data_IF_261398502036
#
_entry.id   IF_261398502036
#
_cell.length_a   1.000
_cell.length_b   1.000
_cell.length_c   1.000
_cell.angle_alpha   90.00
_cell.angle_beta   90.00
_cell.angle_gamma   90.00
#
_symmetry.space_group_name_H-M   'P 1'
#
loop_
_entity.id
_entity.type
_entity.pdbx_description
1 polymer ?
#
# COMPACT_ATOMS: atom_id res chain seq x y z
N UNK A 1 -25.40 -27.81 -4.06
CA UNK A 1 -25.41 -26.91 -2.65
C UNK A 1 -24.69 -25.99 -2.23
N UNK A 2 -23.96 -24.83 -2.86
CA UNK A 2 -22.81 -24.40 -2.12
C UNK A 2 -23.08 -24.07 -1.06
N UNK A 3 -22.11 -24.64 0.37
CA UNK A 3 -22.00 -24.23 1.54
C UNK A 3 -22.09 -22.98 1.62
N UNK A 4 -22.70 -22.06 1.83
CA UNK A 4 -23.27 -20.53 2.62
C UNK A 4 -22.10 -20.05 3.64
N UNK A 5 -21.28 -21.25 4.32
CA UNK A 5 -20.30 -20.98 5.00
C UNK A 5 -18.79 -21.00 4.68
N UNK A 6 -18.45 -20.44 4.54
CA UNK A 6 -16.53 -20.54 3.99
C UNK A 6 -15.73 -20.22 4.84
N UNK A 7 -14.31 -20.30 5.25
CA UNK A 7 -13.16 -19.92 5.94
C UNK A 7 -12.36 -18.97 4.56
N UNK A 8 -11.28 -18.02 4.98
CA UNK A 8 -10.10 -17.35 4.49
C UNK A 8 -9.65 -16.89 5.16
N UNK A 9 -8.26 -16.40 5.03
CA UNK A 9 -7.47 -15.60 6.09
C UNK A 9 -7.27 -13.93 4.92
N UNK A 10 -7.08 -13.32 5.67
CA UNK A 10 -7.51 -11.81 5.02
C UNK A 10 -7.05 -10.46 6.08
N UNK A 11 -6.50 -9.77 5.22
CA UNK A 11 -6.23 -7.86 5.85
C UNK A 11 -7.37 -7.55 6.00
N UNK A 12 -7.46 -6.47 7.10
CA UNK A 12 -8.47 -5.81 7.13
C UNK A 12 -8.04 -4.50 6.88
N UNK A 13 -8.97 -4.15 5.17
CA UNK A 13 -9.02 -2.86 4.90
C UNK A 13 -9.21 -2.07 5.44
N UNK A 14 -10.53 -1.79 5.77
CA UNK A 14 -11.20 -0.76 6.30
C UNK A 14 -12.53 -1.18 7.14
N UNK A 15 -13.33 -0.22 7.99
CA UNK A 15 -14.40 -0.72 8.55
C UNK A 15 -15.47 0.83 8.74
N UNK A 16 -17.02 0.47 8.14
CA UNK A 16 -17.46 1.44 8.47
C UNK A 16 -18.61 1.26 9.80
N UNK A 17 -18.99 2.40 10.45
CA UNK A 17 -19.98 2.07 11.48
C UNK A 17 -21.69 1.53 10.54
N UNK A 18 -22.28 0.38 11.31
CA UNK A 18 -23.47 0.04 10.98
C UNK A 18 -24.02 -0.36 11.94
N UNK A 19 -25.06 1.23 11.88
CA UNK A 19 -26.16 1.23 13.24
C UNK A 19 -25.21 1.39 14.19
N UNK A 20 -26.13 0.80 15.42
CA UNK A 20 -25.69 1.25 16.54
C UNK A 20 -24.59 0.41 17.39
N UNK A 21 -24.87 -1.30 17.03
CA UNK A 21 -23.71 -2.23 17.25
C UNK A 21 -22.79 -2.56 16.93
N UNK A 22 -22.86 -2.43 15.11
CA UNK A 22 -21.90 -3.90 14.09
C UNK A 22 -21.07 -2.73 13.42
N UNK A 23 -20.48 -3.41 12.58
CA UNK A 23 -19.41 -2.79 11.39
C UNK A 23 -19.80 -3.36 10.24
N UNK A 24 -19.30 -2.64 9.40
CA UNK A 24 -19.13 -3.14 8.27
C UNK A 24 -17.49 -3.49 7.87
N UNK A 25 -16.84 -4.32 7.67
CA UNK A 25 -15.41 -4.43 7.64
C UNK A 25 -15.14 -5.23 6.22
N UNK A 26 -14.29 -4.43 5.57
CA UNK A 26 -13.68 -4.95 3.96
C UNK A 26 -12.24 -5.84 4.33
N UNK A 27 -12.34 -6.48 3.57
CA UNK A 27 -11.30 -8.06 3.84
C UNK A 27 -10.48 -7.62 2.31
N UNK A 28 -9.23 -7.93 2.02
CA UNK A 28 -8.70 -8.64 1.17
C UNK A 28 -8.28 -9.49 1.59
N UNK A 29 -9.02 -10.35 0.92
CA UNK A 29 -8.69 -12.58 1.23
C UNK A 29 -7.74 -12.60 0.33
N UNK A 30 -7.29 -13.81 1.01
CA UNK A 30 -6.20 -14.98 0.07
C UNK A 30 -6.95 -15.64 -1.06
N UNK A 31 -8.04 -16.04 -0.54
CA UNK A 31 -8.50 -16.55 -1.67
C UNK A 31 -10.21 -16.65 -2.84
N UNK A 32 -10.29 -15.09 -1.59
CA UNK A 32 -11.98 -14.83 -2.30
C UNK A 32 -11.64 -12.88 -2.70
N UNK A 33 -10.70 -12.58 -2.87
CA UNK A 33 -10.68 -10.96 -3.36
C UNK A 33 -11.11 -10.21 -1.98
N UNK A 34 -11.34 -9.10 -2.46
CA UNK A 34 -11.98 -7.83 -1.53
C UNK A 34 -13.44 -8.65 -1.62
N UNK A 35 -13.58 -8.74 -0.04
CA UNK A 35 -14.61 -9.32 0.46
C UNK A 35 -15.46 -8.13 1.69
N UNK A 36 -16.46 -7.95 1.33
CA UNK A 36 -17.36 -7.06 2.80
C UNK A 36 -18.44 -7.80 3.24
N UNK A 37 -18.03 -7.41 4.73
CA UNK A 37 -19.36 -8.42 5.72
C UNK A 37 -19.02 -7.90 6.54
N UNK A 38 -20.50 -7.94 7.69
CA UNK A 38 -20.94 -7.38 8.76
C UNK A 38 -20.75 -7.88 9.76
N UNK A 39 -20.19 -7.14 10.97
CA UNK A 39 -19.35 -7.68 12.10
C UNK A 39 -20.33 -7.38 13.46
N UNK A 40 -21.54 -8.30 13.33
CA UNK A 40 -22.42 -8.09 14.19
C UNK A 40 -22.03 -8.06 15.83
N UNK A 41 -22.94 -6.67 16.28
CA UNK A 41 -22.16 -6.87 17.56
C UNK A 41 -21.14 -6.57 17.78
N UNK A 42 -20.25 -6.00 17.04
CA UNK A 42 -18.43 -5.57 17.42
C UNK A 42 -18.53 -4.77 18.26
N UNK A 43 -19.50 -3.36 18.54
CA UNK A 43 -18.79 -2.30 18.81
C UNK A 43 -20.08 -2.85 20.18
N UNK A 44 -20.14 -3.42 20.94
CA UNK A 44 -20.76 -3.89 22.19
C UNK A 44 -19.38 -4.17 23.19
N UNK A 45 -19.85 -3.69 24.44
CA UNK A 45 -18.78 -3.95 25.34
C UNK A 45 -17.62 -5.52 25.67
N UNK A 46 -18.97 -6.66 25.58
CA UNK A 46 -18.59 -7.75 25.69
C UNK A 46 -18.62 -8.37 24.19
N UNK A 47 -17.70 -7.80 23.19
CA UNK A 47 -17.98 -8.04 21.61
C UNK A 47 -16.78 -9.51 21.96
N UNK A 48 -17.66 -10.35 20.88
CA UNK A 48 -17.03 -11.58 20.57
C UNK A 48 -15.60 -11.66 19.83
N UNK A 49 -15.65 -10.37 19.01
CA UNK A 49 -14.40 -9.81 17.85
C UNK A 49 -13.55 -9.19 18.50
N UNK A 50 -13.43 -8.58 19.79
CA UNK A 50 -12.46 -7.62 20.45
C UNK A 50 -11.79 -6.89 19.09
N UNK A 51 -10.59 -6.45 19.86
CA UNK A 51 -10.01 -5.46 18.61
C UNK A 51 -9.02 -6.23 17.19
N UNK A 52 -9.75 -7.43 17.27
CA UNK A 52 -9.30 -8.23 15.90
C UNK A 52 -9.75 -7.95 14.32
N UNK A 53 -10.79 -7.05 14.52
CA UNK A 53 -11.14 -6.47 13.16
C UNK A 53 -10.80 -5.07 12.86
N UNK A 54 -9.80 -4.67 13.70
CA UNK A 54 -9.47 -2.98 13.52
C UNK A 54 -8.29 -3.02 12.00
N UNK A 55 -8.28 -2.33 11.17
CA UNK A 55 -7.52 -1.92 10.14
C UNK A 55 -6.21 -2.39 10.13
N UNK A 56 -6.20 -2.98 9.27
CA UNK A 56 -4.21 -3.97 8.74
C UNK A 56 -4.25 -4.85 10.16
N UNK A 57 -5.52 -5.24 10.41
CA UNK A 57 -5.43 -6.97 11.30
C UNK A 57 -5.02 -7.83 10.19
N UNK A 58 -4.35 -8.90 10.24
CA UNK A 58 -4.62 -10.21 9.71
C UNK A 58 -5.19 -11.19 10.33
N UNK A 59 -6.12 -11.86 9.95
CA UNK A 59 -7.12 -12.55 10.50
C UNK A 59 -7.40 -14.17 9.68
N UNK A 60 -7.94 -15.08 10.20
CA UNK A 60 -8.30 -16.14 9.85
C UNK A 60 -10.03 -15.99 10.18
N UNK A 61 -10.73 -15.56 9.31
CA UNK A 61 -11.97 -15.82 9.08
C UNK A 61 -12.97 -16.15 8.53
N UNK A 62 -13.91 -16.61 9.03
CA UNK A 62 -14.92 -17.37 9.07
C UNK A 62 -16.53 -16.68 8.67
N UNK A 63 -16.82 -16.81 7.21
CA UNK A 63 -18.12 -15.98 6.85
C UNK A 63 -19.41 -17.16 6.11
N UNK A 64 -20.55 -15.92 6.41
CA UNK A 64 -21.79 -16.38 5.52
C UNK A 64 -21.95 -15.80 4.79
N UNK A 65 -22.14 -16.58 3.46
CA UNK A 65 -22.13 -15.83 2.54
C UNK A 65 -23.85 -15.12 2.11
N UNK A 66 -23.77 -13.92 2.34
CA UNK A 66 -24.63 -12.94 2.02
C UNK A 66 -25.03 -13.12 1.25
N UNK A 67 -26.08 -11.81 0.39
CA UNK A 67 -26.39 -11.13 -1.40
C UNK A 67 -25.76 -10.29 -1.77
N UNK A 68 -25.25 -9.37 -0.70
CA UNK A 68 -24.55 -8.21 -1.03
C UNK A 68 -23.44 -8.08 0.07
N UNK A 69 -23.97 -8.19 1.35
CA UNK A 69 -22.61 -8.10 2.47
C UNK A 69 -22.65 -9.78 3.09
N UNK A 70 -21.93 -10.17 3.14
CA UNK A 70 -21.36 -11.59 4.27
C UNK A 70 -21.34 -11.02 5.49
N UNK A 71 -21.57 -12.13 6.43
CA UNK A 71 -21.32 -12.26 7.60
C UNK A 71 -20.40 -12.58 8.49
N UNK A 72 -19.89 -11.74 8.78
CA UNK A 72 -18.32 -12.57 9.93
C UNK A 72 -19.40 -13.16 11.15
N UNK A 73 -18.95 -14.57 11.03
CA UNK A 73 -19.14 -15.42 11.83
C UNK A 73 -18.25 -15.60 13.20
N UNK A 74 -16.80 -16.24 12.74
CA UNK A 74 -16.05 -16.19 13.81
C UNK A 74 -14.69 -15.55 13.08
N UNK A 75 -13.66 -15.00 14.38
CA UNK A 75 -12.43 -14.64 13.83
C UNK A 75 -11.01 -14.70 15.06
N UNK A 76 -10.58 -15.15 13.84
CA UNK A 76 -9.52 -15.52 15.01
C UNK A 76 -7.81 -14.52 14.26
N UNK A 77 -6.70 -14.11 15.38
CA UNK A 77 -5.78 -13.21 15.10
C UNK A 77 -4.54 -14.79 14.33
N UNK A 78 -3.77 -14.02 12.86
CA UNK A 78 -2.97 -14.91 13.08
C UNK A 78 -1.65 -14.97 12.96
N UNK A 79 -1.32 -13.41 13.80
CA UNK A 79 -0.28 -13.29 14.10
C UNK A 79 -0.45 -12.22 15.23
N UNK A 80 0.16 -12.22 16.21
CA UNK A 80 0.01 -11.51 17.25
C UNK A 80 1.23 -9.72 17.38
N UNK A 81 2.00 -9.49 16.24
CA UNK A 81 2.49 -8.59 15.91
C UNK A 81 1.86 -7.41 16.42
N UNK A 82 2.40 -6.62 17.02
CA UNK A 82 2.11 -5.75 17.74
C UNK A 82 1.47 -5.05 16.73
N UNK A 83 0.33 -3.90 17.44
CA UNK A 83 -0.75 -3.04 17.45
C UNK A 83 0.22 -1.75 16.39
N UNK A 84 0.01 -1.24 15.36
CA UNK A 84 0.58 -0.72 14.75
C UNK A 84 0.01 1.19 15.78
N UNK A 85 -0.78 0.87 16.67
CA UNK A 85 -1.67 1.68 17.81
C UNK A 85 -0.97 2.45 18.19
N UNK A 86 0.01 3.08 18.20
CA UNK A 86 0.85 4.00 19.05
C UNK A 86 1.97 5.20 18.98
N UNK A 87 1.60 4.75 17.36
CA UNK A 87 2.86 5.75 16.75
C UNK A 87 1.69 6.35 15.33
N UNK A 88 2.26 7.56 15.21
CA UNK A 88 0.99 8.29 14.35
C UNK A 88 1.95 7.89 12.82
N UNK A 89 2.86 8.10 12.72
CA UNK A 89 3.46 7.25 11.43
C UNK A 89 3.22 6.87 10.83
N UNK A 90 3.66 5.32 11.74
CA UNK A 90 2.99 3.46 10.96
C UNK A 90 1.89 4.32 10.89
N UNK A 91 0.83 4.62 11.47
CA UNK A 91 -0.62 4.25 11.30
C UNK A 91 -1.19 4.94 10.18
N UNK A 92 -0.36 6.00 9.26
CA UNK A 92 -0.64 6.78 8.44
C UNK A 92 0.14 6.35 7.10
N UNK A 93 1.36 5.55 7.59
CA UNK A 93 1.81 4.93 6.81
C UNK A 93 0.50 3.40 6.21
N UNK A 94 0.33 2.95 7.40
CA UNK A 94 -0.63 1.97 6.98
C UNK A 94 -1.86 2.30 6.44
N UNK A 95 -2.44 3.58 6.71
CA UNK A 95 -3.47 3.29 6.06
C UNK A 95 -3.28 4.17 4.53
N UNK A 96 -1.94 4.59 4.41
CA UNK A 96 -1.53 4.43 2.97
C UNK A 96 -1.99 3.28 2.30
N UNK A 97 -0.97 2.20 2.56
CA UNK A 97 -1.01 0.96 2.15
C UNK A 97 -2.13 0.36 2.27
N UNK A 98 -3.43 0.42 3.14
CA UNK A 98 -4.69 -0.20 3.27
C UNK A 98 -5.58 0.28 2.10
N UNK A 99 -5.33 2.21 1.84
CA UNK A 99 -6.18 2.55 0.82
C UNK A 99 -6.01 2.55 -0.65
N UNK A 100 -4.30 2.52 -0.72
CA UNK A 100 -3.99 2.16 -2.32
C UNK A 100 -4.29 0.54 -2.79
N UNK A 101 -4.47 -0.61 -1.87
CA UNK A 101 -5.28 -1.47 -2.47
C UNK A 101 -6.64 -1.68 -2.44
N UNK A 102 -7.33 -1.16 -1.44
CA UNK A 102 -8.70 -0.78 -1.22
C UNK A 102 -8.95 0.01 -2.97
N UNK A 103 -8.42 0.79 -3.30
CA UNK A 103 -8.65 0.97 -4.75
C UNK A 103 -8.79 0.52 -5.78
N UNK A 104 -7.22 0.00 -6.06
CA UNK A 104 -7.32 -1.29 -7.10
C UNK A 104 -7.95 -2.39 -7.10
N UNK A 105 -8.15 -3.30 -5.91
CA UNK A 105 -8.88 -4.70 -6.01
C UNK A 105 -10.25 -4.55 -6.12
N UNK A 106 -10.80 -5.59 -7.16
CA UNK A 106 -11.89 -5.38 -7.35
C UNK A 106 -12.45 -6.30 -6.57
N UNK A 107 -13.85 -5.92 -6.61
CA UNK A 107 -14.68 -7.02 -5.51
C UNK A 107 -14.95 -8.07 -5.62
N UNK A 108 -14.59 -9.13 -4.78
CA UNK A 108 -15.21 -10.56 -5.04
C UNK A 108 -13.81 -11.16 -5.67
N UNK A 109 -12.99 -10.64 -6.84
CA UNK A 109 -11.87 -11.50 -7.28
C UNK A 109 -10.60 -11.83 -6.67
N UNK A 110 -10.27 -13.08 -6.92
CA UNK A 110 -8.74 -13.49 -5.89
C UNK A 110 -7.46 -12.38 -6.79
N UNK A 111 -6.78 -11.82 -5.50
CA UNK A 111 -5.51 -11.49 -6.00
C UNK A 111 -4.36 -11.85 -5.19
N UNK A 112 -4.54 -13.01 -5.42
CA UNK A 112 -3.09 -13.41 -4.51
C UNK A 112 -1.53 -12.96 -4.70
N UNK A 113 -1.37 -12.14 -5.81
CA UNK A 113 -0.29 -11.46 -5.34
C UNK A 113 -0.25 -10.48 -4.78
N UNK A 114 -1.30 -9.25 -5.21
CA UNK A 114 -1.82 -8.11 -4.05
C UNK A 114 -1.73 -8.57 -2.82
N UNK A 115 -2.46 -9.45 -2.60
CA UNK A 115 -2.41 -10.22 -0.94
C UNK A 115 -1.48 -10.25 0.05
N UNK A 116 -0.33 -11.22 -0.89
CA UNK A 116 1.00 -11.33 -0.97
C UNK A 116 2.22 -10.10 -0.57
N UNK A 117 1.78 -8.97 -1.56
CA UNK A 117 2.42 -7.55 -1.04
C UNK A 117 2.17 -7.25 0.00
N UNK A 118 0.67 -6.85 0.24
CA UNK A 118 0.21 -6.02 1.03
C UNK A 118 0.75 -7.16 2.88
N UNK A 119 0.73 -7.83 2.70
CA UNK A 119 1.05 -8.72 3.81
C UNK A 119 2.64 -8.72 3.97
N UNK A 120 3.62 -8.34 3.00
CA UNK A 120 4.98 -7.84 2.80
C UNK A 120 4.89 -7.16 3.23
N UNK A 121 4.41 -5.51 2.99
CA UNK A 121 4.15 -4.66 3.34
C UNK A 121 4.04 -4.31 4.84
N UNK A 122 2.89 -5.00 4.92
CA UNK A 122 2.54 -4.91 6.88
C UNK A 122 3.76 -5.50 7.41
N UNK A 123 4.07 -6.43 7.23
CA UNK A 123 5.06 -6.88 8.29
C UNK A 123 6.55 -6.23 8.13
N UNK A 124 6.88 -5.62 7.16
CA UNK A 124 7.86 -4.81 7.14
C UNK A 124 7.99 -3.36 7.49
N UNK A 125 6.65 -2.96 7.53
CA UNK A 125 6.22 -1.68 8.45
C UNK A 125 6.04 -1.83 10.35
N UNK A 126 5.71 -3.15 10.87
CA UNK A 126 5.87 -3.77 11.92
C UNK A 126 6.73 -3.64 12.01
N UNK A 127 7.71 -4.14 11.92
CA UNK A 127 9.29 -4.97 12.15
C UNK A 127 10.48 -3.76 12.08
N UNK A 128 10.19 -2.87 10.62
CA UNK A 128 11.68 -2.58 10.13
C UNK A 128 10.19 -1.18 9.87
N UNK A 129 10.21 -0.21 10.60
CA UNK A 129 9.60 1.05 10.08
C UNK A 129 10.06 1.75 9.62
N UNK A 130 9.77 2.05 8.37
CA UNK A 130 10.63 3.53 7.52
C UNK A 130 9.74 4.18 6.38
N UNK A 131 9.94 5.60 6.47
CA UNK A 131 9.11 6.34 5.12
C UNK A 131 9.05 5.83 3.66
N UNK A 132 10.31 4.78 3.58
CA UNK A 132 10.45 3.88 2.25
C UNK A 132 9.45 3.30 2.02
N UNK A 133 8.71 2.74 2.99
CA UNK A 133 7.53 1.84 2.99
C UNK A 133 6.67 1.61 1.34
N UNK A 134 5.82 2.84 2.17
CA UNK A 134 4.91 3.35 1.48
C UNK A 134 5.60 3.68 -0.14
N UNK A 135 6.28 4.32 -0.18
CA UNK A 135 6.82 4.78 -2.22
C UNK A 135 7.27 3.61 -2.94
N UNK A 136 8.02 2.96 -1.98
CA UNK A 136 8.33 1.74 -2.45
C UNK A 136 7.00 0.47 -2.73
N UNK A 137 6.59 0.47 -1.76
CA UNK A 137 5.06 -0.33 -1.91
C UNK A 137 3.92 -0.28 -3.46
N UNK A 138 3.82 1.30 -3.44
CA UNK A 138 2.91 1.94 -4.72
C UNK A 138 3.74 1.60 -5.67
N UNK A 139 4.87 1.64 -5.76
CA UNK A 139 5.36 1.64 -7.12
C UNK A 139 5.72 -0.05 -7.59
N UNK A 140 5.80 -0.87 -6.60
CA UNK A 140 5.62 -2.27 -6.76
C UNK A 140 3.98 -2.52 -6.89
N UNK A 141 3.50 -1.89 -6.55
CA UNK A 141 1.62 -2.02 -6.96
C UNK A 141 1.53 -1.88 -8.61
N UNK A 142 2.47 -0.52 -9.05
CA UNK A 142 1.97 -0.05 -10.42
C UNK A 142 2.75 -0.67 -11.36
N UNK A 143 3.80 -1.60 -10.88
CA UNK A 143 4.46 -2.77 -11.63
C UNK A 143 3.97 -4.16 -11.46
N UNK A 144 2.87 -4.32 -10.66
CA UNK A 144 2.22 -5.52 -10.34
C UNK A 144 0.63 -5.31 -11.29
N UNK A 145 0.55 -4.38 -11.48
CA UNK A 145 -0.89 -3.28 -12.74
C UNK A 145 -0.31 -3.06 -14.21
N UNK A 146 1.29 -3.84 -14.18
CA UNK A 146 1.95 -3.65 -15.64
C UNK A 146 2.59 -2.41 -16.07
N UNK A 147 2.36 -1.20 -15.12
CA UNK A 147 2.73 -0.04 -15.05
C UNK A 147 4.36 0.22 -14.78
N UNK A 148 5.01 -0.75 -15.08
CA UNK A 148 6.25 -0.57 -15.15
C UNK A 148 7.25 0.75 -15.28
N UNK A 149 7.74 1.78 -14.98
CA UNK A 149 8.59 3.11 -15.09
C UNK A 149 9.80 2.55 -16.00
N UNK A 150 9.86 3.37 -17.18
CA UNK A 150 11.29 3.36 -17.79
C UNK A 150 12.15 4.32 -17.13
N UNK A 151 13.30 3.83 -16.51
CA UNK A 151 13.97 4.57 -15.93
C UNK A 151 15.57 4.83 -16.65
N UNK A 152 15.82 3.94 -17.93
CA UNK A 152 16.93 3.69 -18.49
C UNK A 152 16.90 4.84 -19.80
N UNK A 153 16.18 5.13 -20.42
CA UNK A 153 16.39 5.79 -21.58
C UNK A 153 14.77 6.46 -21.51
N UNK A 154 15.02 7.97 -21.99
CA UNK A 154 14.37 9.28 -22.16
C UNK A 154 12.86 8.51 -22.88
N UNK A 155 11.78 8.61 -22.38
CA UNK A 155 10.73 8.60 -22.64
C UNK A 155 10.23 9.58 -23.95
N UNK A 156 10.62 10.61 -23.88
CA UNK A 156 10.38 11.33 -25.31
C UNK A 156 11.51 11.71 -26.46
N UNK A 157 12.95 10.77 -26.70
CA UNK A 157 13.54 10.94 -27.19
C UNK A 157 14.15 9.41 -27.81
N UNK A 158 13.83 8.80 -26.88
CA UNK A 158 14.60 7.22 -27.05
C UNK A 158 16.20 7.33 -26.64
N UNK A 159 16.63 8.09 -25.76
CA UNK A 159 18.05 8.33 -25.56
C UNK A 159 18.19 7.42 -24.67
N UNK A 160 18.62 6.55 -24.74
CA UNK A 160 19.38 5.44 -23.62
C UNK A 160 20.91 6.56 -22.50
N UNK A 161 20.61 5.23 -21.42
CA UNK A 161 21.28 6.19 -20.55
C UNK A 161 23.09 5.54 -20.84
N UNK A 162 23.78 6.93 -21.25
CA UNK A 162 25.05 6.76 -21.86
C UNK A 162 25.81 7.09 -20.72
N UNK A 163 27.01 7.42 -20.42
CA UNK A 163 28.09 8.05 -19.29
C UNK A 163 27.29 9.37 -19.73
N UNK A 164 27.04 10.58 -20.48
CA UNK A 164 27.09 11.92 -20.15
C UNK A 164 25.23 11.98 -20.69
N UNK A 165 24.62 11.08 -19.86
CA UNK A 165 22.95 11.56 -20.10
C UNK A 165 22.65 11.55 -18.90
N UNK A 166 21.89 12.89 -18.76
CA UNK A 166 21.26 13.29 -17.86
C UNK A 166 20.03 12.84 -17.72
N UNK A 167 19.34 12.19 -17.15
CA UNK A 167 17.69 12.36 -16.84
C UNK A 167 17.71 13.65 -15.97
N UNK A 168 16.99 14.24 -15.78
CA UNK A 168 16.53 15.50 -15.06
C UNK A 168 14.52 15.74 -14.20
N UNK A 169 14.17 14.98 -15.35
CA UNK A 169 12.68 15.02 -14.80
C UNK A 169 12.44 13.53 -14.69
N UNK A 170 10.97 13.13 -14.63
CA UNK A 170 10.09 12.18 -14.93
C UNK A 170 8.68 12.27 -15.88
N UNK A 171 8.37 12.24 -16.45
CA UNK A 171 7.42 12.28 -17.27
C UNK A 171 5.94 11.28 -16.97
N UNK A 172 5.25 11.60 -16.02
CA UNK A 172 4.13 10.61 -15.55
C UNK A 172 3.22 10.13 -16.39
N UNK A 173 3.16 10.95 -17.48
CA UNK A 173 1.70 10.67 -18.28
C UNK A 173 2.43 9.59 -19.18
N UNK A 174 3.92 9.64 -19.62
CA UNK A 174 4.92 8.71 -20.21
C UNK A 174 5.33 7.42 -19.60
N UNK A 175 5.53 7.97 -18.23
CA UNK A 175 6.00 6.26 -17.45
C UNK A 175 7.16 6.70 -17.55
N UNK A 176 7.92 7.52 -17.05
CA UNK A 176 9.17 7.30 -17.11
C UNK A 176 10.31 8.73 -17.02
N UNK A 177 11.73 8.38 -17.56
CA UNK A 177 12.53 9.66 -17.16
C UNK A 177 12.51 10.26 -18.52
N UNK A 178 13.16 11.89 -18.18
CA UNK A 178 13.39 12.35 -19.38
C UNK A 178 14.60 13.29 -19.35
N UNK A 179 15.26 13.03 -20.17
CA UNK A 179 16.84 13.85 -20.36
C UNK A 179 16.36 15.69 -20.09
N UNK A 180 17.47 16.34 -20.50
CA UNK A 180 17.81 17.55 -19.92
C UNK A 180 17.23 18.06 -21.29
N UNK A 181 17.61 17.45 -22.17
CA UNK A 181 17.08 18.59 -23.73
C UNK A 181 15.45 18.43 -24.20
N UNK A 182 14.65 17.09 -23.52
CA UNK A 182 13.55 17.08 -23.49
C UNK A 182 12.30 17.69 -22.32
N UNK A 183 13.25 17.88 -21.35
CA UNK A 183 13.23 18.61 -19.87
C UNK A 183 11.31 18.74 -20.29
N UNK A 184 10.80 17.53 -19.00
CA UNK A 184 8.82 17.61 -19.34
C UNK A 184 8.68 17.07 -17.92
N UNK A 185 7.17 17.48 -17.12
CA UNK A 185 7.40 16.53 -16.10
C UNK A 185 7.68 17.07 -14.56
N UNK A 186 7.74 16.35 -13.68
CA UNK A 186 8.41 16.39 -12.51
C UNK A 186 10.05 16.36 -12.51
N UNK A 187 10.85 17.33 -11.68
CA UNK A 187 12.27 17.26 -11.48
C UNK A 187 12.27 15.76 -10.58
N UNK A 188 13.76 15.66 -11.03
CA UNK A 188 14.17 14.15 -10.19
C UNK A 188 15.45 14.35 -10.34
N UNK A 189 15.89 13.75 -8.61
CA UNK A 189 17.65 14.14 -8.57
C UNK A 189 18.14 12.81 -9.01
N UNK A 190 19.31 12.87 -9.10
CA UNK A 190 20.00 11.59 -9.89
C UNK A 190 20.42 10.53 -8.29
N UNK A 191 19.60 11.10 -7.31
CA UNK A 191 20.06 10.31 -6.01
C UNK A 191 18.64 9.30 -5.86
N UNK A 192 17.76 10.26 -6.55
CA UNK A 192 16.67 9.79 -6.17
C UNK A 192 15.88 8.51 -7.18
N UNK A 193 16.32 9.27 -8.51
CA UNK A 193 16.45 8.10 -9.54
C UNK A 193 17.30 6.54 -9.06
N UNK A 194 18.25 7.05 -8.45
CA UNK A 194 19.18 5.96 -8.10
C UNK A 194 18.39 4.94 -6.98
N UNK A 195 17.66 5.56 -6.10
CA UNK A 195 16.77 4.98 -5.20
C UNK A 195 15.59 4.52 -6.09
N UNK A 196 14.83 4.69 -6.40
CA UNK A 196 14.02 4.63 -7.34
C UNK A 196 14.10 3.27 -8.21
N UNK A 197 15.42 3.43 -8.86
CA UNK A 197 16.28 2.47 -9.63
C UNK A 197 16.32 1.10 -8.32
N UNK A 198 17.20 1.39 -7.38
CA UNK A 198 17.22 -0.08 -6.38
C UNK A 198 15.72 -0.41 -5.81
N UNK A 199 14.92 0.20 -5.71
CA UNK A 199 13.44 -0.53 -5.09
C UNK A 199 13.06 -1.25 -5.94
N UNK A 200 13.02 -1.01 -7.40
CA UNK A 200 12.41 -1.49 -8.33
C UNK A 200 13.30 -2.61 -8.97
N UNK A 201 14.28 -2.47 -8.57
CA UNK A 201 15.80 -3.90 -8.75
C UNK A 201 15.61 -5.04 -7.32
N UNK A 202 14.77 -5.22 -6.92
CA UNK A 202 14.55 -5.61 -6.15
C UNK A 202 15.55 -5.52 -4.11
N UNK A 203 16.22 -4.81 -4.43
CA UNK A 203 17.43 -4.27 -3.43
C UNK A 203 16.46 -3.84 -2.17
N UNK A 204 15.28 -3.35 -1.97
CA UNK A 204 14.44 -2.80 -0.97
C UNK A 204 14.90 -3.18 0.62
N UNK A 205 15.13 -4.82 0.54
CA UNK A 205 15.68 -5.49 1.93
C UNK A 205 17.21 -4.88 2.34
N UNK A 206 17.85 -4.48 1.76
CA UNK A 206 19.39 -3.88 1.83
C UNK A 206 19.09 -2.50 2.28
N UNK A 207 17.89 -1.64 1.72
CA UNK A 207 18.01 -0.54 1.91
C UNK A 207 16.84 0.16 3.40
N UNK A 208 16.54 -0.83 3.20
CA UNK A 208 15.43 -1.13 4.87
C UNK A 208 16.50 -1.08 6.08
N UNK A 209 17.70 -2.03 5.65
CA UNK A 209 18.56 -2.58 6.56
C UNK A 209 19.25 -1.49 7.27
N UNK A 210 19.79 -0.78 6.16
CA UNK A 210 20.87 0.71 5.92
C UNK A 210 20.36 1.83 6.30
N UNK A 211 18.95 1.81 5.90
CA UNK A 211 17.80 2.99 6.60
C UNK A 211 17.65 2.93 8.11
N UNK A 212 17.75 1.73 8.81
CA UNK A 212 17.41 1.46 10.00
C UNK A 212 18.19 1.88 11.21
N UNK A 213 18.98 3.00 11.22
CA UNK A 213 19.42 3.38 12.20
C UNK A 213 18.33 4.83 12.77
N UNK A 214 17.35 4.74 13.80
CA UNK A 214 16.56 5.37 14.40
C UNK A 214 16.75 6.51 14.67
N UNK A 215 16.71 7.84 13.87
CA UNK A 215 17.03 8.85 14.11
C UNK A 215 16.00 10.32 13.73
N UNK A 216 16.15 11.04 14.47
CA UNK A 216 15.08 12.22 13.65
C UNK A 216 15.51 12.93 11.81
N UNK A 217 16.91 12.07 11.75
CA UNK A 217 16.83 12.67 10.19
C UNK A 217 16.35 11.81 9.05
N UNK A 218 16.00 11.01 9.49
CA UNK A 218 14.96 10.28 8.42
C UNK A 218 13.80 10.68 7.91
N UNK A 219 12.96 11.83 8.52
CA UNK A 219 11.65 12.15 8.38
C UNK A 219 11.97 13.11 7.49
N UNK A 220 13.18 13.89 7.27
CA UNK A 220 13.33 15.09 6.16
C UNK A 220 14.19 14.73 5.27
N UNK A 221 14.33 13.57 4.44
CA UNK A 221 15.30 13.43 3.80
C UNK A 221 15.13 13.54 2.53
N UNK A 222 15.35 14.83 1.95
CA UNK A 222 14.84 15.29 0.03
C UNK A 222 14.82 14.13 -0.54
N UNK A 223 15.40 13.14 -0.86
CA UNK A 223 15.42 12.09 -1.82
C UNK A 223 14.10 11.35 -1.17
N UNK A 224 14.29 11.34 0.29
CA UNK A 224 12.43 10.15 -0.16
C UNK A 224 11.70 10.77 0.00
N UNK A 225 11.77 12.16 0.02
CA UNK A 225 10.54 12.74 -0.12
C UNK A 225 10.03 13.40 -1.69
N UNK A 226 11.01 13.22 -2.21
CA UNK A 226 11.29 13.01 -3.93
C UNK A 226 10.74 11.70 -4.68
N UNK A 227 10.80 10.69 -4.16
CA UNK A 227 10.58 9.33 -4.00
C UNK A 227 9.17 9.62 -3.85
N UNK A 228 9.24 9.25 -2.56
CA UNK A 228 7.43 9.58 -2.27
C UNK A 228 6.63 10.66 -3.10
N UNK A 229 6.57 11.32 -3.34
CA UNK A 229 5.85 12.24 -3.89
C UNK A 229 5.90 12.04 -5.54
N UNK A 230 7.08 11.60 -5.95
CA UNK A 230 6.54 10.73 -7.14
C UNK A 230 5.88 9.99 -7.36
N UNK A 231 5.97 8.80 -6.64
CA UNK A 231 5.62 7.48 -6.01
C UNK A 231 3.44 7.57 -6.19
N UNK A 232 3.75 8.41 -5.14
CA UNK A 232 2.10 9.03 -5.07
C UNK A 232 1.54 9.55 -6.26
N UNK A 233 1.85 10.53 -6.90
CA UNK A 233 1.51 11.05 -8.06
C UNK A 233 1.40 9.94 -9.36
N UNK A 234 2.32 9.51 -9.58
CA UNK A 234 2.20 8.23 -10.44
C UNK A 234 0.94 7.34 -9.74
N UNK A 235 1.11 7.09 -8.73
CA UNK A 235 -0.15 6.22 -8.55
C UNK A 235 -1.45 6.44 -8.35
N UNK A 236 -1.74 8.03 -8.17
CA UNK A 236 -2.84 8.65 -8.08
C UNK A 236 -3.21 8.92 -9.87
N UNK A 237 -2.44 9.22 -10.72
CA UNK A 237 -2.58 9.36 -12.11
C UNK A 237 -3.27 7.92 -12.75
N UNK A 238 -2.35 6.66 -12.61
CA UNK A 238 -2.76 5.65 -12.28
C UNK A 238 -4.38 4.92 -12.35
N UNK A 239 -4.77 5.37 -10.94
CA UNK A 239 -6.17 5.04 -10.58
C UNK A 239 -7.23 6.10 -10.73
N UNK A 240 -6.43 7.28 -11.49
CA UNK A 240 -7.59 8.08 -11.75
C UNK A 240 -8.15 9.23 -10.31
N UNK A 241 -7.32 8.93 -9.40
CA UNK A 241 -8.24 9.23 -8.22
C UNK A 241 -6.89 9.91 -6.88
N UNK A 242 -7.15 10.68 -6.17
CA UNK A 242 -6.39 10.86 -5.16
C UNK A 242 -6.50 10.19 -4.06
N UNK A 243 -5.66 9.76 -3.30
CA UNK A 243 -5.09 9.39 -2.33
C UNK A 243 -5.37 10.09 -0.73
N UNK A 244 -6.49 9.91 -0.16
CA UNK A 244 -7.07 10.36 1.21
C UNK A 244 -6.11 10.43 2.39
N UNK A 245 -5.49 9.59 2.53
CA UNK A 245 -4.27 9.13 3.62
C UNK A 245 -2.96 9.58 3.33
N UNK A 246 -2.36 10.20 2.25
CA UNK A 246 -1.10 10.73 1.45
C UNK A 246 -1.29 12.32 1.86
N UNK A 247 -2.62 13.12 1.45
CA UNK A 247 -2.54 14.36 2.07
C UNK A 247 -2.55 14.83 3.17
N UNK A 248 -2.28 13.67 4.40
CA UNK A 248 -2.05 13.86 5.88
C UNK A 248 -0.45 14.33 6.11
N UNK A 249 0.47 13.67 5.46
CA UNK A 249 1.41 13.70 4.90
C UNK A 249 2.28 15.47 4.70
N UNK A 250 1.49 15.84 4.13
CA UNK A 250 1.93 17.35 3.03
C UNK A 250 1.51 18.47 4.03
N UNK A 251 0.81 18.36 5.31
CA UNK A 251 0.15 19.16 5.88
C UNK A 251 1.21 19.48 7.38
N UNK A 252 2.70 18.66 7.01
CA UNK A 252 3.78 19.16 8.39
C UNK A 252 4.65 19.65 7.22
#
# INVERSE_FOLDING_TARGET
MTSRLYRDTGIVLRTYKLGESDKIVIFLTENHGKVRAVAKGIRKTRSKFGGRLEPLSHVAVQFHRGRDLDIVSQVESVDSHGTVFGNLDAMTQASSLLEAVDQLVPDREPVPQMFKMLLGARQTLLTRPSPLVVPAFLWKLLVAEGVRPQLDTCVACGEGSGEDINFVAFDIQQGGVVCRSCRAGFAISPAALHLLRDVLGGRLGEMLDQAYQPGPQTLNDPVLNEVAQLATRAFEHHIERRLRSVSLFERH
#
